data_IF_931098648265
#
_entry.id   IF_931098648265
#
_cell.length_a   1.000
_cell.length_b   1.000
_cell.length_c   1.000
_cell.angle_alpha   90.00
_cell.angle_beta   90.00
_cell.angle_gamma   90.00
#
_symmetry.space_group_name_H-M   'P 1'
#
loop_
_entity.id
_entity.type
_entity.pdbx_description
1 polymer ?
#
# COMPACT_ATOMS: atom_id res chain seq x y z
N UNK A 1 -1.03 -11.75 30.02
CA UNK A 1 -0.41 -12.54 28.96
C UNK A 1 -1.07 -12.65 27.28
N UNK A 2 -1.93 -12.43 27.40
CA UNK A 2 -2.78 -13.15 25.85
C UNK A 2 -2.31 -11.69 24.74
N UNK A 3 -2.12 -10.79 25.43
CA UNK A 3 -2.59 -9.58 24.43
C UNK A 3 -0.78 -9.35 23.75
N UNK A 4 0.16 -9.66 24.74
CA UNK A 4 1.71 -9.69 23.92
C UNK A 4 1.85 -10.37 23.13
N UNK A 5 1.27 -11.71 22.83
CA UNK A 5 1.19 -12.99 22.07
C UNK A 5 0.34 -12.03 20.41
N UNK A 6 -0.93 -11.51 20.50
CA UNK A 6 -1.07 -10.89 19.30
C UNK A 6 -0.06 -9.91 18.72
N UNK A 7 1.01 -8.97 19.80
CA UNK A 7 1.85 -8.19 18.84
C UNK A 7 3.26 -8.48 18.81
N UNK A 8 3.44 -9.63 19.17
CA UNK A 8 4.04 -10.79 18.74
C UNK A 8 4.09 -11.46 17.46
N UNK A 9 2.79 -11.58 17.22
CA UNK A 9 2.18 -12.92 15.72
C UNK A 9 2.39 -11.57 15.18
N UNK A 10 1.68 -9.70 15.15
CA UNK A 10 1.70 -9.07 14.59
C UNK A 10 2.90 -8.58 13.62
N UNK A 11 4.01 -8.63 14.95
CA UNK A 11 5.28 -7.69 14.56
C UNK A 11 6.46 -9.44 13.73
N UNK A 12 5.68 -9.92 14.23
CA UNK A 12 6.38 -11.33 13.04
C UNK A 12 5.76 -11.85 11.77
N UNK A 13 4.68 -11.35 12.03
CA UNK A 13 4.03 -11.09 10.35
C UNK A 13 4.00 -10.03 9.60
N UNK A 14 4.56 -8.77 9.90
CA UNK A 14 5.55 -7.70 9.51
C UNK A 14 6.44 -7.96 9.51
N UNK A 15 7.29 -8.60 9.95
CA UNK A 15 8.71 -9.02 9.43
C UNK A 15 8.95 -9.98 8.63
N UNK A 16 7.87 -11.43 8.17
CA UNK A 16 7.81 -11.96 7.13
C UNK A 16 7.48 -11.37 6.07
N UNK A 17 6.25 -11.13 6.12
CA UNK A 17 5.61 -10.21 5.00
C UNK A 17 6.63 -9.06 4.42
N UNK A 18 7.59 -8.09 5.03
CA UNK A 18 8.91 -7.32 4.71
C UNK A 18 9.95 -8.48 4.32
N UNK A 19 10.10 -9.43 4.70
CA UNK A 19 11.11 -10.10 4.28
C UNK A 19 11.14 -10.96 2.98
N UNK A 20 9.49 -11.36 3.17
CA UNK A 20 9.18 -11.90 1.97
C UNK A 20 9.04 -10.71 0.59
N UNK A 21 8.84 -9.65 1.16
CA UNK A 21 8.98 -7.99 -0.61
C UNK A 21 10.39 -8.16 -0.67
N UNK A 22 11.60 -8.65 0.07
CA UNK A 22 12.59 -8.29 -0.36
C UNK A 22 12.98 -9.74 -0.97
N UNK A 23 12.61 -10.58 -1.07
CA UNK A 23 12.77 -11.88 -2.23
C UNK A 23 12.09 -11.87 -3.03
N UNK A 24 10.54 -11.46 -3.30
CA UNK A 24 9.85 -11.67 -4.63
C UNK A 24 10.41 -10.85 -5.66
N UNK A 25 10.65 -11.27 -6.69
CA UNK A 25 10.93 -10.78 -8.09
C UNK A 25 10.46 -9.10 -7.98
N UNK A 26 10.78 -8.03 -7.77
CA UNK A 26 10.49 -6.69 -7.88
C UNK A 26 9.31 -6.70 -8.89
N UNK A 27 7.95 -6.47 -9.06
CA UNK A 27 7.37 -6.13 -9.70
C UNK A 27 7.77 -5.11 -10.62
N UNK A 28 8.39 -5.15 -11.72
CA UNK A 28 8.62 -3.91 -12.20
C UNK A 28 7.20 -3.57 -13.05
N UNK A 29 6.71 -3.02 -12.06
CA UNK A 29 5.46 -2.39 -13.01
C UNK A 29 5.89 -1.61 -14.19
N UNK A 30 5.04 -2.09 -15.27
CA UNK A 30 5.86 -1.75 -16.58
C UNK A 30 5.91 -0.36 -16.88
N UNK A 31 7.22 -0.02 -16.69
CA UNK A 31 7.33 1.52 -17.32
C UNK A 31 7.23 1.59 -18.47
N UNK A 32 6.31 2.62 -18.65
CA UNK A 32 5.97 3.15 -19.96
C UNK A 32 7.03 3.94 -20.91
N UNK A 33 8.28 3.48 -20.18
CA UNK A 33 8.99 4.23 -21.13
C UNK A 33 10.09 3.28 -21.75
N UNK A 34 9.65 1.80 -22.39
CA UNK A 34 10.26 1.01 -23.02
C UNK A 34 11.71 0.78 -23.52
N UNK A 35 12.51 1.62 -22.35
CA UNK A 35 14.15 1.77 -22.59
C UNK A 35 14.69 2.66 -23.20
N UNK A 36 13.91 4.07 -23.54
CA UNK A 36 13.85 5.17 -23.93
C UNK A 36 15.06 6.07 -22.97
N UNK A 37 14.76 5.66 -21.22
CA UNK A 37 15.68 6.08 -20.57
C UNK A 37 16.95 5.61 -21.21
N UNK A 38 17.23 4.21 -21.05
CA UNK A 38 18.63 3.84 -21.28
C UNK A 38 19.31 4.24 -22.76
N UNK A 39 18.25 4.82 -23.72
CA UNK A 39 18.64 5.05 -24.75
C UNK A 39 19.40 6.76 -24.66
N UNK A 40 18.54 7.45 -24.22
CA UNK A 40 18.49 8.91 -23.80
C UNK A 40 20.07 8.78 -22.78
N UNK A 41 19.79 8.15 -21.80
CA UNK A 41 21.54 8.25 -20.93
C UNK A 41 22.85 7.60 -21.97
N UNK A 42 22.71 6.77 -23.07
CA UNK A 42 23.41 6.45 -24.23
C UNK A 42 24.01 7.73 -24.82
N UNK A 43 22.59 8.36 -25.40
CA UNK A 43 23.01 9.75 -26.27
C UNK A 43 23.12 10.93 -25.30
N UNK A 44 23.42 10.67 -24.26
CA UNK A 44 24.01 11.98 -23.40
C UNK A 44 23.16 12.96 -23.38
N UNK A 45 21.99 12.49 -23.33
CA UNK A 45 20.76 13.70 -23.00
C UNK A 45 20.53 13.80 -21.12
N UNK A 46 20.52 15.15 -21.25
CA UNK A 46 20.22 15.41 -19.88
C UNK A 46 18.91 14.73 -19.14
N UNK A 47 19.14 13.35 -18.60
CA UNK A 47 18.05 12.42 -17.92
C UNK A 47 17.76 13.51 -16.34
N UNK A 48 17.24 14.27 -16.96
CA UNK A 48 16.05 15.10 -15.80
C UNK A 48 15.20 14.45 -15.17
N UNK A 49 15.39 13.51 -14.14
CA UNK A 49 14.65 13.16 -13.50
C UNK A 49 13.98 13.84 -12.33
N UNK A 50 12.95 13.97 -13.35
CA UNK A 50 11.70 15.64 -12.45
C UNK A 50 11.37 15.00 -11.44
N UNK A 51 11.91 16.57 -10.55
CA UNK A 51 11.50 15.83 -9.23
C UNK A 51 9.99 15.41 -9.29
N UNK A 52 8.60 15.70 -9.51
CA UNK A 52 7.95 15.26 -9.65
C UNK A 52 7.77 13.56 -9.76
N UNK A 53 9.18 13.18 -10.56
CA UNK A 53 9.23 11.67 -11.15
C UNK A 53 9.51 10.85 -10.05
N UNK A 54 10.22 11.37 -8.92
CA UNK A 54 11.12 11.36 -7.92
C UNK A 54 10.17 11.16 -6.70
N UNK A 55 9.12 11.82 -6.29
CA UNK A 55 7.93 12.03 -5.75
C UNK A 55 6.94 10.94 -5.83
N UNK A 56 6.98 10.92 -7.15
CA UNK A 56 5.78 9.88 -7.43
C UNK A 56 6.16 8.67 -7.06
N UNK A 57 7.53 8.08 -7.17
CA UNK A 57 7.70 6.96 -6.87
C UNK A 57 7.69 6.56 -5.29
N UNK A 58 8.45 7.52 -4.74
CA UNK A 58 8.83 7.40 -3.16
C UNK A 58 7.09 7.27 -2.39
N UNK A 59 6.27 8.66 -3.10
CA UNK A 59 4.48 8.21 -2.80
C UNK A 59 4.09 7.04 -2.81
N UNK A 60 4.68 6.92 -4.46
CA UNK A 60 3.37 5.36 -4.64
C UNK A 60 4.06 4.02 -3.68
N UNK A 61 5.82 3.72 -3.65
CA UNK A 61 6.12 3.22 -2.64
C UNK A 61 5.35 3.31 -1.65
N UNK A 62 5.19 4.43 -0.54
CA UNK A 62 4.86 4.03 0.64
C UNK A 62 3.28 3.97 0.79
N UNK A 63 2.63 4.09 -0.22
CA UNK A 63 1.13 3.77 -0.35
C UNK A 63 0.82 2.48 -0.54
N UNK A 64 1.40 1.70 -1.44
CA UNK A 64 1.81 0.35 -1.61
C UNK A 64 1.97 -0.12 -0.22
N UNK A 65 2.51 0.19 0.59
CA UNK A 65 2.99 -0.35 1.88
C UNK A 65 1.87 -0.34 3.03
N UNK A 66 1.14 1.11 2.96
CA UNK A 66 0.06 1.43 4.24
C UNK A 66 -1.31 0.76 3.05
N UNK A 67 -1.41 0.62 2.35
CA UNK A 67 -2.44 -0.59 1.33
C UNK A 67 -2.66 -2.01 2.08
N UNK A 68 -1.07 -2.55 1.93
CA UNK A 68 -0.84 -3.85 2.28
C UNK A 68 -1.19 -3.61 4.08
N UNK A 69 -0.92 -3.08 4.41
CA UNK A 69 -1.27 -3.03 5.85
C UNK A 69 -2.68 -2.86 6.43
N UNK A 70 -3.30 -2.25 5.56
CA UNK A 70 -4.42 -1.62 5.44
C UNK A 70 -5.53 -2.94 5.38
N UNK A 71 -5.53 -3.77 4.23
CA UNK A 71 -6.15 -5.18 3.77
C UNK A 71 -5.55 -5.88 5.06
N UNK A 72 -4.01 -5.95 5.55
CA UNK A 72 -4.00 -7.16 6.88
C UNK A 72 -4.89 -6.76 7.77
N UNK A 73 -5.25 -5.44 8.38
CA UNK A 73 -5.95 -5.68 9.11
C UNK A 73 -7.34 -5.90 8.63
N UNK A 74 -7.99 -5.90 7.76
CA UNK A 74 -9.29 -6.15 7.20
C UNK A 74 -9.40 -7.58 7.35
N UNK A 75 -8.36 -7.95 6.91
CA UNK A 75 -8.09 -9.88 7.06
C UNK A 75 -8.30 -10.07 8.75
N UNK A 76 -7.58 -9.78 9.47
CA UNK A 76 -7.37 -9.80 10.59
C UNK A 76 -8.83 -9.73 11.78
N UNK A 77 -9.45 -8.87 11.04
CA UNK A 77 -10.58 -8.45 11.66
C UNK A 77 -12.14 -9.39 10.94
N UNK A 78 -11.98 -9.61 9.95
CA UNK A 78 -12.12 -10.89 9.27
C UNK A 78 -12.40 -12.04 10.02
N UNK A 79 -10.89 -12.73 10.18
CA UNK A 79 -10.85 -14.17 11.18
C UNK A 79 -11.15 -13.78 12.29
N UNK A 80 -11.31 -12.18 13.50
CA UNK A 80 -11.38 -12.34 14.57
C UNK A 80 -13.44 -12.50 14.30
N UNK A 81 -13.97 -12.09 13.34
CA UNK A 81 -15.63 -12.09 13.53
C UNK A 81 -15.74 -13.33 12.97
N UNK A 82 -15.16 -14.25 12.47
CA UNK A 82 -15.45 -15.68 12.01
C UNK A 82 -15.19 -16.44 13.37
N UNK A 83 -14.13 -15.92 14.11
CA UNK A 83 -13.88 -17.16 15.38
C UNK A 83 -14.68 -16.42 16.52
N UNK A 84 -15.63 -15.58 16.75
CA UNK A 84 -15.83 -14.86 17.73
C UNK A 84 -16.78 -15.59 18.44
N UNK A 85 -17.30 -17.40 18.32
CA UNK A 85 -18.00 -17.88 18.64
C UNK A 85 -19.12 -17.43 19.36
N UNK A 86 -20.34 -16.05 18.76
CA UNK A 86 -21.55 -16.07 18.44
C UNK A 86 -21.14 -15.46 21.07
N UNK A 87 -19.84 -14.70 20.88
CA UNK A 87 -19.59 -13.58 21.65
C UNK A 87 -19.75 -12.09 21.14
N UNK A 88 -20.87 -11.44 21.56
CA UNK A 88 -21.26 -10.26 20.74
C UNK A 88 -19.88 -9.26 20.85
N UNK A 89 -19.40 -9.14 22.52
CA UNK A 89 -18.30 -7.95 22.25
C UNK A 89 -17.00 -8.32 21.26
N UNK A 90 -17.25 -9.55 21.10
CA UNK A 90 -15.97 -9.83 20.36
C UNK A 90 -16.14 -9.79 18.56
N UNK A 91 -17.52 -10.14 18.05
CA UNK A 91 -18.07 -9.37 16.82
C UNK A 91 -17.88 -7.99 16.49
N UNK A 92 -18.37 -7.54 17.80
CA UNK A 92 -18.99 -5.79 17.67
C UNK A 92 -17.02 -5.41 17.15
N UNK A 93 -16.14 -5.67 18.13
CA UNK A 93 -14.65 -5.42 17.73
C UNK A 93 -14.41 -5.66 16.86
N UNK A 94 -14.52 -7.19 15.86
CA UNK A 94 -13.97 -7.35 14.60
C UNK A 94 -14.74 -6.55 14.01
N UNK A 95 -16.13 -6.37 13.70
CA UNK A 95 -17.52 -5.10 12.41
C UNK A 95 -16.11 -3.82 12.71
N UNK A 96 -16.21 -3.31 13.98
CA UNK A 96 -15.33 -1.90 14.10
C UNK A 96 -13.78 -1.81 13.19
N UNK A 97 -12.84 -2.67 13.64
CA UNK A 97 -12.08 -2.92 12.81
C UNK A 97 -12.12 -3.26 11.68
N UNK A 98 -13.20 -3.92 11.01
CA UNK A 98 -13.36 -3.79 9.46
C UNK A 98 -13.89 -2.56 8.54
N UNK A 99 -14.85 -2.09 9.24
CA UNK A 99 -15.08 -1.03 8.70
C UNK A 99 -14.29 0.13 8.69
N UNK A 100 -13.01 0.34 9.84
CA UNK A 100 -11.95 0.93 9.85
C UNK A 100 -11.16 1.03 8.80
N UNK A 101 -10.85 -0.54 8.72
CA UNK A 101 -10.18 -0.58 7.31
C UNK A 101 -10.47 -0.42 6.17
N UNK A 102 -11.46 -0.57 5.88
CA UNK A 102 -12.32 -0.23 4.43
C UNK A 102 -12.76 1.23 4.75
N UNK A 103 -12.51 2.33 5.40
CA UNK A 103 -12.98 3.31 5.27
C UNK A 103 -10.95 3.80 4.94
N UNK A 104 -10.14 3.75 5.56
CA UNK A 104 -8.70 3.95 5.77
C UNK A 104 -8.38 3.66 3.89
N UNK A 105 -8.68 2.87 3.07
CA UNK A 105 -8.28 1.99 1.82
C UNK A 105 -9.33 3.08 1.25
N UNK A 106 -10.73 3.22 1.14
CA UNK A 106 -11.55 4.35 0.49
C UNK A 106 -10.54 5.99 0.48
N UNK A 107 -10.40 6.49 1.43
CA UNK A 107 -9.68 7.71 1.61
C UNK A 107 -8.84 7.29 0.85
N UNK A 108 -7.57 6.51 0.97
CA UNK A 108 -6.25 6.50 -0.32
C UNK A 108 -6.57 6.20 -1.33
N UNK A 109 -7.40 5.57 -1.86
CA UNK A 109 -8.03 5.41 -2.84
C UNK A 109 -8.64 6.89 -3.34
N UNK A 110 -9.28 7.53 -2.71
CA UNK A 110 -9.87 9.12 -3.01
C UNK A 110 -8.67 10.11 -3.46
N UNK A 111 -7.90 9.77 -2.69
CA UNK A 111 -6.77 10.67 -2.84
C UNK A 111 -5.74 10.59 -3.60
N UNK A 112 -5.76 9.24 -4.26
CA UNK A 112 -4.96 8.78 -5.44
C UNK A 112 -6.03 9.45 -6.64
N UNK A 113 -7.12 9.56 -6.77
CA UNK A 113 -8.05 9.64 -8.07
C UNK A 113 -8.06 11.58 -7.65
N UNK A 114 -8.10 12.22 -6.16
CA UNK A 114 -8.46 13.46 -7.13
C UNK A 114 -7.07 14.40 -7.49
N UNK A 115 -5.90 13.52 -6.64
CA UNK A 115 -4.36 13.73 -7.45
C UNK A 115 -4.96 13.30 -9.37
N UNK A 116 -4.58 12.87 -9.28
CA UNK A 116 -5.10 12.02 -10.61
C UNK A 116 -5.87 13.28 -11.34
N UNK A 117 -6.93 13.26 -10.69
CA UNK A 117 -7.49 14.37 -11.26
C UNK A 117 -7.04 15.42 -11.72
N UNK A 118 -6.67 16.30 -10.80
CA UNK A 118 -5.75 17.69 -10.72
C UNK A 118 -4.52 17.12 -11.59
N UNK A 119 -3.77 16.62 -11.45
CA UNK A 119 -2.81 16.52 -12.67
C UNK A 119 -3.23 16.45 -14.14
N UNK A 120 -4.00 15.71 -14.35
CA UNK A 120 -4.49 15.37 -15.46
C UNK A 120 -5.24 16.36 -16.13
N UNK A 121 -6.07 17.52 -15.65
CA UNK A 121 -6.39 18.59 -16.34
C UNK A 121 -5.68 19.83 -16.06
N UNK A 122 -4.34 20.20 -15.10
CA UNK A 122 -3.34 21.26 -15.31
C UNK A 122 -2.54 20.63 -16.43
N UNK A 123 -2.12 19.47 -17.11
CA UNK A 123 -1.27 19.13 -17.57
C UNK A 123 -1.67 19.29 -19.21
N UNK A 124 -2.64 18.72 -19.64
CA UNK A 124 -4.02 18.79 -20.41
C UNK A 124 -4.15 19.99 -21.05
N UNK A 125 -3.56 21.51 -20.35
CA UNK A 125 -4.25 22.73 -20.41
C UNK A 125 -2.72 23.62 -21.06
#
# INVERSE_FOLDING_TARGET
MKNKKILLVLSGFFVAVSALLFFVPKFVQADSNYGLDATAQSAGLPMTKDLASVLGNVIGSALSLISILFFGLMLYGGITWMTARGKPENTAKALDTIIAATIGIVIILAAYAITNFVFSNVISG
#
